data_IF_212524103578
#
_entry.id   IF_212524103578
#
_cell.length_a   1.000
_cell.length_b   1.000
_cell.length_c   1.000
_cell.angle_alpha   90.00
_cell.angle_beta   90.00
_cell.angle_gamma   90.00
#
_symmetry.space_group_name_H-M   'P 1'
#
loop_
_entity.id
_entity.type
_entity.pdbx_description
1 polymer ?
#
# COMPACT_ATOMS: atom_id res chain seq x y z
N UNK A 1 2.22 -2.41 -77.81
CA UNK A 1 2.69 -1.66 -76.74
C UNK A 1 1.69 -1.65 -75.67
N UNK A 2 1.23 -2.70 -75.11
CA UNK A 2 0.72 -2.77 -73.40
C UNK A 2 1.95 -2.50 -72.43
N UNK A 3 1.02 -1.65 -71.84
CA UNK A 3 1.68 -1.10 -69.96
C UNK A 3 0.69 -1.89 -69.15
N UNK A 4 1.61 -2.42 -68.64
CA UNK A 4 0.90 -3.63 -67.25
C UNK A 4 1.11 -2.87 -66.15
N UNK A 5 -0.26 -2.32 -65.53
CA UNK A 5 -0.16 -1.72 -64.39
C UNK A 5 -0.01 -2.59 -62.86
N UNK A 6 1.25 -2.54 -62.31
CA UNK A 6 0.84 -3.09 -61.19
C UNK A 6 0.39 -2.33 -59.87
N UNK A 7 -0.36 -3.22 -59.49
CA UNK A 7 -1.38 -3.09 -58.02
C UNK A 7 -0.84 -3.83 -57.09
N UNK A 8 -0.11 -2.77 -56.10
CA UNK A 8 0.55 -2.78 -54.92
C UNK A 8 -0.74 -3.02 -53.73
N UNK A 9 -0.98 -4.08 -53.39
CA UNK A 9 -1.31 -4.71 -52.44
C UNK A 9 -0.71 -4.41 -51.24
N UNK A 10 -1.62 -2.87 -50.15
CA UNK A 10 -0.97 -2.57 -48.77
C UNK A 10 -1.80 -3.10 -47.95
N UNK A 11 -0.81 -4.64 -47.39
CA UNK A 11 -1.42 -4.89 -46.02
C UNK A 11 -1.14 -4.40 -44.81
N UNK A 12 -2.17 -3.69 -44.63
CA UNK A 12 -2.38 -3.34 -43.05
C UNK A 12 -2.42 -4.73 -42.01
N UNK A 13 -1.07 -4.72 -41.37
CA UNK A 13 -1.49 -5.99 -40.43
C UNK A 13 -2.38 -5.36 -39.19
N UNK A 14 -3.39 -5.38 -38.89
CA UNK A 14 -4.17 -5.55 -37.58
C UNK A 14 -3.34 -5.79 -36.48
N UNK A 15 -2.47 -5.24 -36.12
CA UNK A 15 -1.72 -5.86 -34.23
C UNK A 15 -2.44 -5.88 -33.91
N UNK A 16 -3.67 -6.90 -33.15
CA UNK A 16 -4.66 -7.29 -32.43
C UNK A 16 -3.63 -7.47 -31.11
N UNK A 17 -3.93 -6.02 -29.98
CA UNK A 17 -3.20 -6.27 -28.66
C UNK A 17 -3.75 -7.12 -28.21
N UNK A 18 -3.10 -8.31 -27.95
CA UNK A 18 -3.50 -9.13 -27.19
C UNK A 18 -3.97 -8.25 -25.47
N UNK A 19 -5.34 -8.70 -25.20
CA UNK A 19 -5.52 -7.96 -23.90
C UNK A 19 -4.76 -9.10 -23.19
N UNK A 20 -4.43 -8.00 -21.80
CA UNK A 20 -3.85 -9.26 -20.85
C UNK A 20 -4.42 -9.69 -20.16
N UNK A 21 -4.55 -10.65 -20.09
CA UNK A 21 -5.68 -10.94 -18.92
C UNK A 21 -5.54 -10.43 -17.61
N UNK A 22 -7.25 -10.22 -17.36
CA UNK A 22 -7.53 -9.33 -15.99
C UNK A 22 -7.23 -10.23 -14.97
N UNK A 23 -6.75 -9.61 -14.28
CA UNK A 23 -6.35 -9.88 -12.93
C UNK A 23 -7.85 -10.36 -12.03
N UNK A 24 -7.91 -11.17 -11.26
CA UNK A 24 -9.41 -12.54 -10.78
C UNK A 24 -8.92 -12.41 -10.01
N UNK A 25 -9.86 -12.13 -8.47
CA UNK A 25 -9.96 -12.60 -7.38
C UNK A 25 -9.77 -14.16 -7.29
N UNK A 26 -8.94 -14.33 -5.96
CA UNK A 26 -8.40 -16.12 -5.94
C UNK A 26 -7.55 -16.63 -6.39
N UNK A 27 -6.85 -16.00 -7.06
CA UNK A 27 -5.74 -16.12 -8.25
C UNK A 27 -4.14 -15.65 -7.66
N UNK A 28 -3.41 -17.01 -7.48
CA UNK A 28 -2.11 -17.21 -6.38
C UNK A 28 -0.65 -16.77 -7.48
N UNK A 29 -0.09 -16.12 -6.27
CA UNK A 29 1.06 -15.72 -7.23
C UNK A 29 2.27 -16.01 -6.56
N UNK A 30 3.86 -17.08 -6.56
CA UNK A 30 4.63 -16.57 -5.69
C UNK A 30 5.68 -16.42 -6.66
N UNK A 31 6.26 -15.47 -6.56
CA UNK A 31 7.83 -14.82 -7.10
C UNK A 31 8.71 -15.49 -5.98
N UNK A 32 9.83 -16.00 -6.89
CA UNK A 32 11.10 -16.08 -5.77
C UNK A 32 11.93 -15.59 -6.27
N UNK A 33 13.08 -15.22 -5.61
CA UNK A 33 14.52 -14.61 -5.98
C UNK A 33 15.04 -15.36 -7.31
N UNK A 34 15.12 -16.68 -7.04
CA UNK A 34 15.64 -17.31 -8.30
C UNK A 34 14.90 -17.02 -10.06
N UNK A 35 13.66 -16.33 -9.99
CA UNK A 35 12.78 -16.29 -11.15
C UNK A 35 12.99 -14.88 -11.71
N UNK A 36 14.35 -14.10 -10.61
CA UNK A 36 14.15 -12.96 -11.35
C UNK A 36 15.14 -12.68 -12.06
N UNK A 37 15.08 -11.81 -13.51
CA UNK A 37 16.11 -11.57 -14.74
C UNK A 37 17.32 -10.83 -14.33
N UNK A 38 18.34 -10.57 -15.29
CA UNK A 38 19.52 -9.90 -14.92
C UNK A 38 18.67 -8.48 -14.93
N UNK A 39 19.22 -7.28 -14.07
CA UNK A 39 19.07 -6.30 -14.54
C UNK A 39 18.82 -5.80 -16.13
N UNK A 40 18.63 -4.70 -16.30
CA UNK A 40 18.05 -4.26 -17.73
C UNK A 40 17.82 -5.44 -18.56
N UNK A 41 17.26 -6.80 -18.29
CA UNK A 41 16.92 -7.47 -19.43
C UNK A 41 15.42 -6.51 -20.36
N UNK A 42 14.72 -5.83 -19.88
CA UNK A 42 13.94 -4.63 -20.40
C UNK A 42 14.74 -3.53 -20.29
N UNK A 43 14.37 -2.70 -21.09
CA UNK A 43 14.49 -1.33 -21.38
C UNK A 43 13.57 -0.39 -20.28
N UNK A 44 14.08 -0.16 -19.40
CA UNK A 44 13.52 1.30 -18.30
C UNK A 44 12.31 2.00 -18.93
N UNK A 45 10.79 1.81 -18.80
CA UNK A 45 10.00 2.83 -19.37
C UNK A 45 9.14 3.44 -18.63
N UNK A 46 8.48 4.94 -18.89
CA UNK A 46 7.39 5.52 -18.76
C UNK A 46 6.41 5.10 -18.79
N UNK A 47 5.23 4.60 -18.26
CA UNK A 47 3.98 4.06 -18.55
C UNK A 47 2.78 4.58 -17.33
N UNK A 48 2.94 6.35 -17.74
CA UNK A 48 2.13 6.60 -16.69
C UNK A 48 0.17 6.23 -16.65
N UNK A 49 -0.41 6.02 -15.72
CA UNK A 49 -1.37 5.57 -15.99
C UNK A 49 -2.69 7.08 -16.09
N UNK A 50 -3.86 6.57 -17.27
CA UNK A 50 -4.85 7.72 -17.40
C UNK A 50 -5.62 7.64 -15.82
N UNK A 51 -5.90 8.49 -15.27
CA UNK A 51 -6.90 7.82 -13.76
C UNK A 51 -8.29 8.79 -14.75
N UNK A 52 -9.43 8.09 -14.69
CA UNK A 52 -10.65 8.57 -15.54
C UNK A 52 -11.22 8.10 -14.84
N UNK A 53 -12.74 8.54 -14.53
CA UNK A 53 -14.01 8.64 -13.92
C UNK A 53 -14.38 7.12 -13.59
N UNK A 54 -15.06 6.81 -12.89
CA UNK A 54 -15.62 4.98 -12.65
C UNK A 54 -16.29 5.14 -13.47
N UNK A 55 -16.22 3.81 -14.15
CA UNK A 55 -17.04 3.78 -15.57
C UNK A 55 -18.64 3.11 -15.05
N UNK A 56 -19.36 3.87 -15.19
CA UNK A 56 -20.52 3.59 -14.98
C UNK A 56 -21.15 3.48 -13.51
N UNK A 57 -21.81 1.95 -12.86
CA UNK A 57 -21.70 1.45 -11.67
C UNK A 57 -20.71 0.65 -11.53
N UNK A 58 -19.37 0.57 -12.20
CA UNK A 58 -18.59 -0.14 -11.86
C UNK A 58 -17.82 -0.60 -10.37
N UNK A 59 -17.48 -1.69 -10.29
CA UNK A 59 -17.20 -2.19 -8.72
C UNK A 59 -16.19 -2.69 -8.61
N UNK A 60 -15.25 -2.62 -7.31
CA UNK A 60 -14.39 -3.80 -7.17
C UNK A 60 -15.00 -5.25 -7.33
N UNK A 61 -14.07 -5.96 -7.81
CA UNK A 61 -13.94 -7.66 -8.00
C UNK A 61 -13.59 -7.95 -6.41
N UNK A 62 -14.56 -9.23 -5.75
CA UNK A 62 -14.06 -9.54 -4.70
C UNK A 62 -14.22 -11.16 -4.68
N UNK A 63 -13.63 -12.54 -4.10
CA UNK A 63 -13.87 -13.89 -4.40
C UNK A 63 -15.14 -13.94 -3.94
N UNK A 64 -15.74 -15.18 -4.74
CA UNK A 64 -17.44 -15.66 -4.63
C UNK A 64 -17.60 -15.40 -2.55
N UNK A 65 -18.75 -15.35 -2.09
CA UNK A 65 -19.25 -15.08 -0.79
C UNK A 65 -19.15 -13.53 -0.26
N UNK A 66 -18.18 -12.71 -1.15
CA UNK A 66 -17.61 -11.82 -0.94
C UNK A 66 -18.78 -10.48 -1.61
N UNK A 67 -19.24 -9.37 -0.60
CA UNK A 67 -19.99 -8.26 -1.17
C UNK A 67 -19.03 -7.37 -1.32
N UNK A 68 -19.13 -6.36 -2.25
CA UNK A 68 -18.50 -4.97 -2.38
C UNK A 68 -19.27 -3.60 -2.52
N UNK A 69 -19.36 -2.96 -1.33
CA UNK A 69 -20.14 -1.69 -1.59
C UNK A 69 -19.56 -0.47 -1.25
N UNK A 70 -20.57 0.50 -1.07
CA UNK A 70 -19.21 1.73 -1.02
C UNK A 70 -19.82 2.82 0.25
N UNK A 71 -18.90 2.39 1.44
CA UNK A 71 -18.89 3.42 2.60
C UNK A 71 -18.83 4.77 2.40
N UNK A 72 -18.14 5.43 1.58
CA UNK A 72 -18.04 6.96 1.73
C UNK A 72 -17.71 7.38 -0.17
N UNK A 73 -17.95 8.15 -0.46
CA UNK A 73 -17.58 9.22 -1.79
C UNK A 73 -17.33 10.48 -1.14
N UNK A 74 -16.73 11.10 -2.52
CA UNK A 74 -16.76 12.58 -2.71
C UNK A 74 -15.67 12.82 -1.56
N UNK A 75 -14.30 12.20 -1.59
CA UNK A 75 -13.17 12.41 -0.57
C UNK A 75 -12.14 12.99 -1.53
N UNK A 76 -11.21 13.41 -1.39
CA UNK A 76 -10.07 14.28 -2.09
C UNK A 76 -8.28 13.45 -1.42
N UNK A 77 -7.85 12.90 -2.42
CA UNK A 77 -7.19 11.56 -2.53
C UNK A 77 -6.69 11.13 -0.93
N UNK A 78 -7.97 10.34 -0.82
CA UNK A 78 -8.28 9.51 0.77
C UNK A 78 -6.94 8.52 0.63
N UNK A 79 -6.42 8.36 1.90
CA UNK A 79 -5.11 7.92 1.73
C UNK A 79 -5.30 7.04 3.01
N UNK A 80 -4.56 6.92 4.18
CA UNK A 80 -4.94 5.56 5.30
C UNK A 80 -5.87 6.01 6.30
N UNK A 81 -6.48 5.17 6.86
CA UNK A 81 -7.73 5.07 8.04
C UNK A 81 -7.09 4.33 9.35
N UNK A 82 -7.76 5.07 10.65
CA UNK A 82 -8.34 4.51 11.78
C UNK A 82 -9.96 4.08 12.01
N UNK A 83 -9.63 3.25 12.60
CA UNK A 83 -11.24 3.12 13.08
C UNK A 83 -11.32 2.80 14.59
N UNK A 84 -12.07 4.03 15.24
CA UNK A 84 -12.31 4.00 16.72
C UNK A 84 -13.23 3.14 17.03
N UNK A 85 -13.14 2.96 18.31
CA UNK A 85 -14.06 1.41 18.77
C UNK A 85 -15.55 1.60 18.78
N UNK A 86 -16.13 3.45 18.37
CA UNK A 86 -17.22 3.34 18.30
C UNK A 86 -17.46 3.21 16.57
N UNK A 87 -16.80 3.10 16.04
CA UNK A 87 -17.17 3.02 14.49
C UNK A 87 -16.68 4.61 13.62
N UNK A 88 -16.10 4.87 14.43
CA UNK A 88 -15.67 6.42 13.62
C UNK A 88 -14.55 6.14 13.04
N UNK A 89 -14.61 6.50 11.73
CA UNK A 89 -13.51 6.48 10.78
C UNK A 89 -12.65 7.66 10.67
N UNK A 90 -11.40 7.38 10.91
CA UNK A 90 -10.51 8.86 10.48
C UNK A 90 -9.63 8.62 9.36
N UNK A 91 -9.71 9.21 8.59
CA UNK A 91 -9.17 9.47 7.26
C UNK A 91 -8.17 10.51 6.85
N UNK A 92 -7.17 10.16 6.61
CA UNK A 92 -5.46 11.39 6.09
C UNK A 92 -6.09 11.10 4.36
N UNK A 93 -6.71 12.89 4.55
CA UNK A 93 -6.55 13.73 2.68
C UNK A 93 -5.60 14.27 2.76
N UNK A 94 -4.95 13.67 1.73
CA UNK A 94 -3.80 14.29 1.35
C UNK A 94 -3.42 15.63 0.98
N UNK A 95 -4.51 16.31 -0.11
CA UNK A 95 -4.15 17.14 -0.55
C UNK A 95 -5.19 18.51 -0.08
N UNK A 96 -6.26 18.03 0.64
CA UNK A 96 -6.71 19.26 1.57
C UNK A 96 -6.14 19.45 2.95
N UNK A 97 -5.28 18.31 2.87
CA UNK A 97 -4.23 18.47 4.47
C UNK A 97 -4.84 18.41 5.59
N UNK A 98 -5.91 17.46 5.78
CA UNK A 98 -6.74 17.27 6.50
C UNK A 98 -7.10 15.83 7.00
N UNK A 99 -7.89 15.56 8.59
CA UNK A 99 -8.04 14.48 8.53
C UNK A 99 -9.62 14.73 8.51
N UNK A 100 -10.21 13.44 8.07
CA UNK A 100 -11.73 13.64 7.96
C UNK A 100 -12.24 12.55 8.79
N UNK A 101 -13.68 12.56 9.63
CA UNK A 101 -13.88 12.02 10.40
C UNK A 101 -14.78 11.25 9.82
N UNK A 102 -15.38 10.30 9.32
CA UNK A 102 -16.62 10.02 8.58
C UNK A 102 -17.17 8.55 9.89
N UNK A 103 -18.61 9.03 9.83
CA UNK A 103 -19.48 8.12 11.02
C UNK A 103 -20.82 7.55 10.35
N UNK A 104 -20.72 6.29 10.38
CA UNK A 104 -22.21 5.62 9.96
C UNK A 104 -23.15 5.93 11.48
N UNK A 105 -23.77 6.94 11.15
CA UNK A 105 -25.18 7.43 12.72
C UNK A 105 -26.12 6.48 12.58
N UNK A 106 -26.53 5.68 12.00
CA UNK A 106 -27.51 4.92 11.47
C UNK A 106 -27.22 3.76 11.40
N UNK A 107 -25.94 3.24 11.65
CA UNK A 107 -25.46 1.81 11.74
C UNK A 107 -25.87 1.11 10.04
N UNK A 108 -26.02 1.67 9.44
CA UNK A 108 -26.40 1.21 7.42
C UNK A 108 -25.25 0.97 6.90
N UNK A 109 -24.12 0.31 7.26
CA UNK A 109 -22.93 0.37 6.71
C UNK A 109 -22.29 1.66 5.44
N UNK A 110 -22.89 2.82 5.87
CA UNK A 110 -22.43 3.77 4.88
C UNK A 110 -22.34 4.62 5.65
N UNK A 111 -21.23 5.53 5.49
CA UNK A 111 -20.53 6.66 6.50
C UNK A 111 -21.80 8.05 6.04
N UNK A 112 -22.85 8.45 6.54
CA UNK A 112 -23.60 9.41 6.57
C UNK A 112 -23.50 10.75 6.90
N UNK A 113 -22.58 10.66 8.11
CA UNK A 113 -22.27 12.11 8.57
C UNK A 113 -20.67 12.24 8.15
N UNK A 114 -20.16 13.70 7.80
CA UNK A 114 -18.63 13.96 7.61
C UNK A 114 -18.39 15.09 8.12
N UNK A 115 -17.09 15.50 8.99
CA UNK A 115 -16.47 16.43 9.73
C UNK A 115 -15.23 16.85 9.47
N UNK A 116 -14.72 17.95 8.91
CA UNK A 116 -12.99 18.11 9.51
C UNK A 116 -12.56 17.94 10.74
N UNK A 117 -11.75 16.70 10.97
CA UNK A 117 -11.58 16.58 12.15
C UNK A 117 -10.25 17.57 12.79
N UNK A 118 -9.50 17.07 11.99
CA UNK A 118 -8.02 18.04 12.09
C UNK A 118 -7.92 18.61 10.97
N UNK A 119 -6.70 19.90 10.69
CA UNK A 119 -6.18 20.63 9.81
C UNK A 119 -5.72 21.14 9.89
N UNK A 120 -4.97 21.97 8.71
CA UNK A 120 -3.47 22.68 8.63
C UNK A 120 -2.50 21.48 9.30
N UNK A 121 -2.56 20.70 8.61
CA UNK A 121 -1.59 19.37 9.14
C UNK A 121 -0.85 19.84 7.00
N UNK A 122 0.66 18.87 7.17
CA UNK A 122 1.38 19.07 5.85
C UNK A 122 1.41 17.96 5.23
N UNK A 123 0.55 17.95 4.00
CA UNK A 123 0.67 16.19 3.47
C UNK A 123 0.63 15.09 4.74
N UNK A 124 -0.69 15.14 5.27
CA UNK A 124 -1.17 13.91 5.91
C UNK A 124 -0.72 12.45 5.91
N UNK A 125 -0.32 11.42 6.38
CA UNK A 125 -0.19 10.24 5.99
C UNK A 125 -0.89 8.94 7.15
N UNK A 126 -0.27 8.63 8.30
CA UNK A 126 -0.60 7.05 9.31
C UNK A 126 -1.75 8.55 9.94
N UNK A 127 -2.23 7.46 10.58
CA UNK A 127 -3.38 7.79 11.50
C UNK A 127 -3.65 6.35 12.28
N UNK A 128 -3.70 6.56 13.73
CA UNK A 128 -4.02 5.52 14.63
C UNK A 128 -5.20 6.13 15.19
N UNK A 129 -5.69 5.04 15.90
CA UNK A 129 -6.54 5.47 17.15
C UNK A 129 -5.75 4.49 18.54
N UNK A 130 -5.17 5.07 19.81
CA UNK A 130 -4.51 4.42 20.55
C UNK A 130 -4.37 4.91 21.98
N UNK A 131 -5.09 4.10 23.15
CA UNK A 131 -4.91 4.70 23.95
C UNK A 131 -5.63 6.12 24.80
N UNK A 132 -6.79 6.23 24.16
CA UNK A 132 -7.94 7.28 23.92
C UNK A 132 -7.77 8.70 23.69
N UNK A 133 -6.41 8.14 22.62
CA UNK A 133 -6.12 9.45 21.33
C UNK A 133 -5.63 9.41 20.31
N UNK A 134 -6.39 10.14 18.87
CA UNK A 134 -5.92 10.05 18.05
C UNK A 134 -4.84 10.54 17.97
N UNK A 135 -3.74 9.63 17.04
CA UNK A 135 -2.42 9.84 16.18
C UNK A 135 -2.74 10.30 15.05
N UNK A 136 -1.59 11.01 14.53
CA UNK A 136 -1.51 11.35 13.27
C UNK A 136 -0.32 12.01 12.33
N UNK A 137 0.13 11.36 11.80
CA UNK A 137 1.71 12.14 11.41
C UNK A 137 1.37 12.85 9.96
N UNK A 138 2.13 13.67 9.77
CA UNK A 138 2.28 14.87 8.42
C UNK A 138 3.84 14.80 8.29
N UNK A 139 4.43 15.82 7.50
CA UNK A 139 5.36 15.61 7.10
C UNK A 139 6.54 16.66 8.16
N UNK A 140 5.77 16.81 9.16
CA UNK A 140 6.16 17.70 10.53
C UNK A 140 6.85 16.91 11.37
N UNK A 141 5.56 15.90 11.82
CA UNK A 141 5.62 15.61 13.12
C UNK A 141 4.69 13.89 13.09
N UNK A 142 4.53 13.42 14.38
CA UNK A 142 3.63 12.98 14.68
C UNK A 142 3.03 13.60 15.81
N UNK A 143 1.72 13.98 15.88
CA UNK A 143 1.24 14.28 16.42
C UNK A 143 0.06 13.97 17.29
N UNK A 144 -0.91 13.88 18.40
CA UNK A 144 -1.98 13.36 19.13
C UNK A 144 -2.81 14.04 19.37
N UNK A 145 -4.37 14.34 19.95
CA UNK A 145 -5.23 14.68 20.31
C UNK A 145 -5.65 13.67 21.15
N UNK A 146 -6.53 14.22 22.38
CA UNK A 146 -7.27 13.25 23.38
C UNK A 146 -8.39 13.01 22.03
N UNK A 147 -9.27 12.01 22.33
CA UNK A 147 -10.43 11.84 21.23
C UNK A 147 -11.48 11.07 22.64
N UNK A 148 -12.36 11.73 22.62
CA UNK A 148 -13.75 11.39 23.36
C UNK A 148 -14.51 10.56 22.15
N UNK A 149 -15.45 9.00 21.93
CA UNK A 149 -16.56 9.32 21.24
C UNK A 149 -17.81 10.13 20.74
N UNK A 150 -17.64 10.26 19.89
CA UNK A 150 -18.69 11.38 19.54
C UNK A 150 -18.40 13.06 19.34
N UNK A 151 -16.98 13.26 19.89
CA UNK A 151 -16.48 14.16 19.02
C UNK A 151 -16.19 14.30 17.45
N UNK A 152 -16.45 15.50 17.06
CA UNK A 152 -16.43 15.66 15.26
C UNK A 152 -15.42 16.53 14.81
N UNK A 153 -14.53 16.47 16.63
CA UNK A 153 -13.45 17.85 15.99
C UNK A 153 -12.14 17.84 17.22
N UNK A 154 -10.81 17.45 16.43
CA UNK A 154 -9.78 17.53 17.20
C UNK A 154 -9.63 18.69 18.10
N UNK A 155 -9.36 18.81 19.57
CA UNK A 155 -8.77 19.66 20.53
C UNK A 155 -7.29 19.77 19.89
N UNK A 156 -6.54 21.01 21.21
CA UNK A 156 -5.02 21.16 20.52
C UNK A 156 -4.74 19.79 20.39
N UNK A 157 -3.54 19.76 19.61
CA UNK A 157 -2.90 18.36 18.60
C UNK A 157 -1.38 19.12 19.45
N UNK A 158 -1.12 18.04 20.10
CA UNK A 158 0.29 18.08 20.73
C UNK A 158 0.77 17.19 19.71
N UNK A 159 2.36 17.56 19.83
CA UNK A 159 3.55 17.00 19.75
C UNK A 159 4.02 15.77 19.93
N UNK A 160 4.04 14.59 19.33
CA UNK A 160 5.04 13.29 20.12
C UNK A 160 6.34 13.23 19.46
N UNK A 161 6.83 13.44 18.47
CA UNK A 161 7.93 13.66 17.89
C UNK A 161 9.10 14.58 18.35
N UNK A 162 9.64 15.16 18.89
CA UNK A 162 10.74 16.23 19.22
C UNK A 162 11.27 16.96 17.73
N UNK A 163 11.39 18.42 17.97
CA UNK A 163 11.69 19.21 16.62
C UNK A 163 12.20 19.13 15.62
N UNK A 164 12.54 17.33 15.25
CA UNK A 164 13.24 17.47 14.00
C UNK A 164 11.94 17.46 13.00
N UNK A 165 11.68 18.39 11.78
CA UNK A 165 11.21 18.11 10.61
C UNK A 165 10.98 16.79 10.09
N UNK A 166 10.30 16.09 10.08
CA UNK A 166 9.93 14.53 9.54
C UNK A 166 10.27 14.70 7.88
N UNK A 167 10.54 16.23 7.08
CA UNK A 167 10.87 16.02 5.80
C UNK A 167 12.02 15.85 5.41
N UNK A 168 12.90 14.69 5.89
CA UNK A 168 13.88 14.38 5.88
C UNK A 168 14.38 13.91 4.16
N UNK A 169 13.41 13.72 3.72
CA UNK A 169 13.45 13.29 2.17
C UNK A 169 12.59 13.98 0.97
N UNK A 170 12.69 14.29 -0.10
CA UNK A 170 12.27 14.87 -1.00
C UNK A 170 11.43 14.07 -1.60
N UNK A 171 11.57 12.83 -2.21
CA UNK A 171 10.49 12.07 -2.88
C UNK A 171 9.76 11.43 -2.06
N UNK A 172 10.14 10.93 -1.06
CA UNK A 172 9.14 9.82 -0.68
C UNK A 172 8.25 11.05 0.94
N UNK A 173 7.21 10.80 0.96
CA UNK A 173 6.74 11.70 1.90
C UNK A 173 5.60 11.28 2.50
N UNK A 174 5.63 9.98 2.60
CA UNK A 174 4.83 9.24 3.63
C UNK A 174 5.15 9.20 5.01
N UNK A 175 4.64 9.21 5.98
CA UNK A 175 5.23 8.92 7.09
C UNK A 175 4.28 8.35 7.80
N UNK A 176 4.31 7.06 7.62
CA UNK A 176 3.27 6.34 8.16
C UNK A 176 3.89 5.15 9.81
N UNK A 177 3.26 4.69 10.83
CA UNK A 177 3.59 4.62 11.83
C UNK A 177 2.37 3.31 12.15
N UNK A 178 3.31 2.72 13.83
CA UNK A 178 2.37 1.73 13.47
C UNK A 178 2.50 1.46 15.42
N UNK A 179 1.58 1.34 16.53
CA UNK A 179 2.04 0.28 17.64
C UNK A 179 1.72 -0.88 18.04
N UNK A 180 2.73 -1.49 18.69
CA UNK A 180 3.20 -2.59 18.91
C UNK A 180 2.08 -2.67 20.36
N UNK A 181 1.92 -4.22 20.64
CA UNK A 181 1.17 -4.49 21.98
C UNK A 181 1.62 -4.07 23.07
N UNK A 182 2.97 -3.76 23.44
CA UNK A 182 4.39 -3.33 24.29
C UNK A 182 4.02 -1.75 23.95
N UNK A 183 3.35 -1.07 23.43
CA UNK A 183 2.97 0.35 23.10
C UNK A 183 3.94 1.03 22.15
N UNK A 184 4.91 0.18 21.78
CA UNK A 184 6.21 0.55 21.33
C UNK A 184 5.48 1.39 19.81
N UNK A 185 6.21 2.77 19.88
CA UNK A 185 5.49 3.77 18.68
C UNK A 185 6.84 3.50 17.51
N UNK A 186 6.84 2.60 16.10
CA UNK A 186 7.39 2.13 15.42
C UNK A 186 7.11 3.28 14.10
N UNK A 187 8.03 4.33 13.45
CA UNK A 187 7.78 5.19 12.14
C UNK A 187 8.57 4.63 11.02
N UNK A 188 8.09 4.82 9.63
CA UNK A 188 9.18 4.69 8.44
C UNK A 188 9.38 5.89 7.58
N UNK A 189 10.25 5.90 7.38
CA UNK A 189 10.63 7.33 6.77
C UNK A 189 11.70 6.38 5.06
N UNK A 190 10.77 6.66 4.16
CA UNK A 190 11.09 6.51 2.64
C UNK A 190 12.87 6.88 2.40
N UNK A 191 13.58 6.71 1.36
CA UNK A 191 14.54 7.19 0.81
C UNK A 191 14.25 8.61 0.39
N UNK A 192 15.59 9.37 0.22
CA UNK A 192 15.51 10.55 -0.16
C UNK A 192 15.00 10.74 -1.81
N UNK A 193 16.07 9.38 -2.96
CA UNK A 193 15.66 9.55 -4.38
C UNK A 193 15.47 8.66 -4.52
N UNK A 194 15.42 8.34 -5.82
CA UNK A 194 15.10 6.84 -6.44
C UNK A 194 16.56 6.01 -6.16
N UNK A 195 17.54 5.89 -5.93
CA UNK A 195 18.83 5.79 -5.28
C UNK A 195 19.72 6.48 -4.73
N UNK A 196 19.54 6.33 -3.59
CA UNK A 196 20.86 7.23 -2.86
C UNK A 196 20.66 6.80 -1.14
N UNK A 197 22.06 7.04 -0.91
CA UNK A 197 22.69 6.28 0.66
C UNK A 197 22.53 7.66 1.70
N UNK A 198 21.52 8.56 1.12
CA UNK A 198 21.62 9.65 2.25
C UNK A 198 20.51 8.77 3.32
N UNK A 199 20.95 9.58 4.55
CA UNK A 199 21.03 9.72 5.73
C UNK A 199 19.86 10.75 6.50
N UNK A 200 19.17 10.59 7.56
CA UNK A 200 17.69 9.85 7.83
C UNK A 200 17.12 9.48 6.81
N UNK A 201 17.16 8.07 6.26
CA UNK A 201 16.11 7.57 5.17
C UNK A 201 16.29 6.48 4.83
N UNK A 202 15.23 5.31 4.16
CA UNK A 202 14.47 4.43 4.32
C UNK A 202 14.89 3.42 5.18
N UNK A 203 14.27 3.70 6.10
CA UNK A 203 14.68 3.12 7.55
C UNK A 203 13.00 3.08 8.09
N UNK A 204 13.34 2.52 9.63
CA UNK A 204 12.34 2.10 10.50
C UNK A 204 12.90 2.39 11.58
N UNK A 205 12.22 3.74 12.02
CA UNK A 205 12.62 4.14 13.61
C UNK A 205 11.38 3.80 14.87
N UNK A 206 12.35 3.58 15.81
CA UNK A 206 11.25 3.55 17.14
C UNK A 206 11.30 4.43 17.65
N UNK A 207 9.92 5.32 18.14
CA UNK A 207 9.93 6.55 18.42
C UNK A 207 9.93 6.57 20.16
N UNK A 208 11.47 6.77 21.08
CA UNK A 208 11.41 6.82 22.33
C UNK A 208 11.75 8.13 22.97
N UNK A 209 10.17 9.06 23.77
CA UNK A 209 10.50 10.02 24.45
C UNK A 209 10.57 11.21 23.24
N UNK A 210 9.68 10.94 22.26
CA UNK A 210 9.70 11.38 21.11
C UNK A 210 11.24 11.51 20.19
N UNK A 211 12.40 10.99 20.47
CA UNK A 211 13.65 10.77 19.42
C UNK A 211 13.12 9.98 18.68
N UNK A 212 14.24 9.92 17.36
CA UNK A 212 14.25 8.89 15.90
C UNK A 212 15.14 7.47 17.10
N UNK A 213 15.19 6.55 17.05
CA UNK A 213 15.99 5.69 17.30
C UNK A 213 16.03 4.94 16.18
N UNK A 214 17.18 4.69 15.52
CA UNK A 214 17.68 3.36 14.24
C UNK A 214 17.00 2.43 14.70
N UNK A 215 16.00 1.45 13.49
CA UNK A 215 15.58 -0.15 14.00
C UNK A 215 15.83 -0.74 12.78
N UNK A 216 15.26 -0.44 11.86
CA UNK A 216 16.05 -1.35 10.77
C UNK A 216 16.50 -0.44 9.69
N UNK A 217 17.04 -0.94 8.59
CA UNK A 217 17.99 0.21 7.30
C UNK A 217 17.51 -0.59 6.51
N UNK A 218 17.65 0.00 5.27
CA UNK A 218 17.58 -0.74 3.83
C UNK A 218 16.06 -1.30 2.98
N UNK A 219 15.47 -0.43 3.75
CA UNK A 219 14.01 -0.20 3.11
C UNK A 219 13.75 0.92 2.34
N UNK A 220 13.62 0.54 1.02
CA UNK A 220 13.85 2.14 -0.13
C UNK A 220 12.81 2.93 0.51
N UNK A 221 11.05 2.43 0.01
CA UNK A 221 10.40 3.25 0.50
C UNK A 221 9.07 2.13 1.19
N UNK A 222 9.40 2.00 2.49
CA UNK A 222 8.60 1.56 3.17
C UNK A 222 7.10 2.18 3.55
N UNK A 223 6.01 1.99 3.20
CA UNK A 223 4.92 2.85 2.89
C UNK A 223 3.63 2.11 4.14
N UNK A 224 3.34 0.62 4.16
CA UNK A 224 2.87 -0.33 4.84
C UNK A 224 3.98 -0.88 6.31
N UNK A 225 3.00 -0.23 7.40
CA UNK A 225 3.88 -0.87 8.60
C UNK A 225 2.77 -1.25 9.64
N UNK A 226 2.81 -2.61 10.04
CA UNK A 226 1.73 -3.15 10.81
C UNK A 226 2.40 -4.39 11.87
N UNK A 227 2.05 -4.33 13.23
CA UNK A 227 2.65 -5.09 14.18
C UNK A 227 1.79 -6.28 13.68
N UNK A 228 1.89 -7.61 13.97
CA UNK A 228 1.60 -8.84 13.96
C UNK A 228 0.16 -9.14 15.29
N UNK A 229 -0.93 -9.41 15.05
CA UNK A 229 -1.59 -9.77 16.08
C UNK A 229 -1.05 -9.97 17.20
N UNK A 230 -1.00 -9.76 18.61
CA UNK A 230 -0.70 -10.69 19.69
C UNK A 230 1.01 -10.93 19.53
N UNK A 231 1.66 -10.29 19.16
CA UNK A 231 2.91 -10.22 19.24
C UNK A 231 3.71 -8.79 18.77
N UNK A 232 5.16 -8.79 18.84
CA UNK A 232 6.47 -8.42 18.91
C UNK A 232 6.55 -8.10 17.80
N UNK A 233 5.90 -8.88 16.24
CA UNK A 233 6.50 -9.06 15.13
C UNK A 233 5.78 -7.89 13.95
N UNK A 234 7.04 -6.70 13.81
CA UNK A 234 6.67 -5.93 12.86
C UNK A 234 6.78 -5.95 11.70
N UNK A 235 6.35 -6.08 10.86
CA UNK A 235 5.67 -6.22 9.51
C UNK A 235 5.92 -5.14 8.53
N UNK A 236 6.52 -5.03 7.30
CA UNK A 236 6.44 -3.85 6.36
C UNK A 236 5.96 -4.34 5.18
N UNK A 237 5.56 -3.22 4.38
CA UNK A 237 5.40 -3.46 2.57
C UNK A 237 6.31 -2.25 2.12
N UNK A 238 7.05 -2.63 1.21
CA UNK A 238 7.93 -1.50 0.39
C UNK A 238 8.13 -1.78 -0.40
N UNK A 239 8.28 -0.17 -1.58
CA UNK A 239 8.19 0.20 -2.92
C UNK A 239 10.10 -0.03 -3.05
N UNK A 240 10.43 -0.66 -3.99
CA UNK A 240 11.43 -1.00 -4.51
C UNK A 240 11.82 -0.09 -5.45
N UNK A 241 13.41 0.62 -5.87
CA UNK A 241 13.97 1.36 -6.83
C UNK A 241 13.38 1.15 -8.27
N UNK A 242 13.16 1.86 -9.19
CA UNK A 242 13.06 1.81 -10.22
C UNK A 242 14.37 1.84 -11.38
N UNK A 243 13.86 1.48 -12.47
CA UNK A 243 15.01 2.08 -13.54
C UNK A 243 15.99 0.44 -13.88
N UNK A 244 15.57 -0.34 -13.29
CA UNK A 244 15.82 -1.79 -13.67
C UNK A 244 15.34 -2.79 -14.59
N UNK A 245 14.26 -2.11 -15.34
CA UNK A 245 13.61 -2.45 -16.08
C UNK A 245 12.30 -3.42 -15.62
N UNK A 246 11.28 -3.94 -16.60
CA UNK A 246 10.15 -4.47 -15.92
C UNK A 246 9.48 -5.08 -14.65
N UNK A 247 10.74 -6.02 -14.56
CA UNK A 247 10.80 -7.17 -13.84
C UNK A 247 11.72 -7.07 -12.52
N UNK A 248 12.24 -5.45 -12.31
CA UNK A 248 13.08 -5.30 -11.55
C UNK A 248 13.13 -3.89 -11.12
N UNK A 249 13.51 -3.69 -9.43
CA UNK A 249 13.26 -4.58 -8.37
C UNK A 249 11.78 -5.12 -7.67
N UNK A 250 11.69 -6.24 -7.37
CA UNK A 250 10.41 -6.48 -6.84
C UNK A 250 9.93 -5.46 -5.48
N UNK A 251 9.12 -5.24 -5.44
CA UNK A 251 8.24 -4.91 -4.39
C UNK A 251 8.07 -5.62 -3.51
N UNK A 252 8.47 -5.33 -1.95
CA UNK A 252 7.93 -6.97 -0.70
C UNK A 252 7.04 -6.40 0.41
N UNK A 253 6.87 -7.37 0.88
CA UNK A 253 6.32 -7.70 2.33
C UNK A 253 7.13 -8.46 3.22
N UNK A 254 7.72 -8.40 4.59
CA UNK A 254 9.11 -8.38 5.35
C UNK A 254 8.11 -8.38 6.50
N UNK A 255 9.00 -9.24 7.54
CA UNK A 255 9.10 -8.99 8.97
C UNK A 255 10.47 -8.08 8.95
N UNK A 256 10.27 -6.83 9.97
CA UNK A 256 11.98 -6.28 10.33
C UNK A 256 12.51 -7.15 11.61
N UNK A 257 13.30 -7.15 11.69
CA UNK A 257 14.41 -7.43 12.73
C UNK A 257 15.00 -6.29 13.52
N UNK A 258 14.92 -6.23 14.45
CA UNK A 258 16.20 -5.14 14.84
C UNK A 258 17.34 -5.20 14.58
N UNK A 259 18.20 -4.00 13.57
CA UNK A 259 19.51 -4.00 13.64
C UNK A 259 19.52 -4.81 11.90
N UNK A 260 18.11 -5.04 11.08
CA UNK A 260 18.05 -5.88 10.08
C UNK A 260 18.69 -4.69 8.79
N UNK A 261 19.09 -5.17 7.99
CA UNK A 261 19.36 -4.57 6.75
C UNK A 261 18.88 -5.12 5.46
N UNK A 262 17.76 -4.48 4.72
CA UNK A 262 17.45 -5.04 3.45
C UNK A 262 17.64 -4.63 2.37
N UNK A 263 19.06 -4.58 2.10
CA UNK A 263 19.73 -4.27 0.68
C UNK A 263 19.66 -2.63 0.35
N UNK A 264 18.71 -1.56 -0.34
CA UNK A 264 18.84 -0.82 -0.38
C UNK A 264 19.98 0.35 0.20
N UNK A 265 20.25 0.78 -0.73
CA UNK A 265 20.58 0.93 -1.94
C UNK A 265 21.97 0.14 -2.51
N UNK A 266 22.68 -0.62 -1.44
CA UNK A 266 23.76 -1.49 -2.33
C UNK A 266 22.67 -2.80 -2.84
N UNK A 267 21.91 -3.24 -2.66
CA UNK A 267 21.39 -4.87 -3.19
C UNK A 267 19.92 -4.57 -3.13
N UNK A 268 19.34 -5.29 -3.96
CA UNK A 268 17.79 -5.79 -4.11
C UNK A 268 17.13 -7.39 -4.10
N UNK A 269 16.16 -7.88 -3.23
CA UNK A 269 15.64 -8.98 -2.97
C UNK A 269 16.71 -9.99 -2.64
N UNK A 270 17.69 -9.37 -1.02
CA UNK A 270 18.48 -9.98 -0.55
C UNK A 270 19.96 -9.48 -0.78
N UNK A 271 21.07 -10.62 -1.47
CA UNK A 271 22.28 -10.67 -1.38
C UNK A 271 22.55 -10.19 -3.51
N UNK A 272 21.49 -9.61 -3.83
CA UNK A 272 21.72 -9.32 -5.63
C UNK A 272 22.41 -8.18 -5.84
N UNK A 273 23.70 -7.84 -5.89
CA UNK A 273 24.19 -6.39 -5.48
C UNK A 273 22.90 -5.50 -6.92
N UNK A 274 23.10 -4.68 -6.31
CA UNK A 274 22.82 -3.21 -7.19
C UNK A 274 23.77 -2.97 -8.29
N UNK A 275 23.44 -2.62 -9.59
CA UNK A 275 24.23 -2.63 -10.51
C UNK A 275 25.31 -1.46 -10.64
N UNK A 276 24.65 -0.19 -9.93
CA UNK A 276 25.21 1.14 -10.07
C UNK A 276 25.95 1.12 -8.53
N UNK A 277 25.22 0.51 -7.42
CA UNK A 277 26.09 1.00 -5.82
C UNK A 277 26.39 -0.14 -5.45
N UNK A 278 26.34 -1.46 -5.69
CA UNK A 278 26.32 -2.78 -5.10
C UNK A 278 27.89 -3.24 -4.52
N UNK A 279 28.34 -2.71 -6.15
CA UNK A 279 30.00 -2.52 -5.90
C UNK A 279 30.73 -1.95 -4.80
N UNK A 280 30.63 -0.71 -4.98
CA UNK A 280 30.94 0.07 -3.44
C UNK A 280 30.80 -0.74 -2.02
N UNK A 281 29.90 -1.09 -1.81
CA UNK A 281 29.27 -1.72 -0.68
C UNK A 281 29.60 -3.37 -0.11
N UNK A 282 29.82 -4.29 -0.89
CA UNK A 282 29.89 -5.71 -1.11
C UNK A 282 29.97 -6.18 0.73
N UNK A 283 30.01 -5.70 2.12
CA UNK A 283 30.04 -5.87 3.36
C UNK A 283 28.42 -5.78 3.31
N UNK A 284 27.78 -4.63 2.89
CA UNK A 284 26.31 -4.48 3.02
C UNK A 284 25.45 -5.51 2.15
N UNK A 285 26.28 -5.60 0.97
CA UNK A 285 25.13 -6.95 -0.03
C UNK A 285 25.52 -7.74 1.11
N UNK A 286 26.81 -8.51 1.11
CA UNK A 286 26.61 -10.01 2.13
C UNK A 286 25.49 -9.62 3.34
N UNK A 287 25.46 -8.72 4.06
CA UNK A 287 24.78 -8.56 5.13
C UNK A 287 23.01 -8.46 4.96
N UNK A 288 22.78 -8.19 3.61
CA UNK A 288 21.16 -7.62 3.10
C UNK A 288 20.50 -9.31 3.69
N UNK A 289 19.34 -8.58 3.88
CA UNK A 289 18.25 -10.12 4.41
C UNK A 289 17.43 -10.30 3.22
N UNK A 290 16.67 -11.30 2.77
CA UNK A 290 15.84 -11.77 1.95
C UNK A 290 14.53 -11.56 2.15
N UNK A 291 13.92 -10.64 2.01
CA UNK A 291 12.35 -10.11 1.87
C UNK A 291 11.83 -11.81 2.18
N UNK A 292 10.51 -11.68 2.79
CA UNK A 292 9.57 -13.44 2.83
C UNK A 292 8.59 -13.39 1.89
N UNK A 293 7.89 -12.25 1.08
CA UNK A 293 7.62 -12.04 -0.01
C UNK A 293 7.61 -11.06 -0.65
N UNK A 294 7.28 -11.60 -2.26
CA UNK A 294 7.90 -10.75 -3.30
C UNK A 294 6.44 -10.22 -4.24
N UNK A 295 6.50 -9.14 -4.45
CA UNK A 295 5.57 -8.49 -5.58
C UNK A 295 6.32 -8.12 -6.71
N UNK A 296 5.59 -8.19 -8.14
CA UNK A 296 5.72 -7.75 -9.07
C UNK A 296 6.29 -6.67 -9.08
N UNK A 297 7.65 -6.50 -9.33
CA UNK A 297 7.97 -4.88 -9.34
C UNK A 297 7.00 -3.82 -9.67
N UNK A 298 7.12 -2.79 -9.11
CA UNK A 298 6.22 -1.31 -9.71
C UNK A 298 4.85 -1.39 -8.96
N UNK A 299 5.11 -2.99 -8.07
CA UNK A 299 3.29 -3.04 -8.11
C UNK A 299 2.89 -2.08 -7.01
N UNK A 300 3.66 -0.58 -6.59
CA UNK A 300 3.60 0.07 -5.18
C UNK A 300 2.58 -0.20 -4.04
N UNK A 301 3.60 -1.46 -3.40
CA UNK A 301 2.60 -1.70 -1.76
C UNK A 301 2.85 -0.46 -1.01
N UNK A 302 1.26 -0.10 -0.42
CA UNK A 302 0.65 0.77 0.76
C UNK A 302 0.08 0.44 1.53
N UNK A 303 -1.40 0.54 2.07
CA UNK A 303 -1.59 0.24 3.02
C UNK A 303 -1.26 -1.18 2.84
N UNK A 304 -1.09 -1.60 4.18
CA UNK A 304 -0.65 -2.76 5.22
C UNK A 304 -1.49 -3.44 6.11
N UNK A 305 -2.33 -4.20 6.57
CA UNK A 305 -2.83 -4.78 8.05
C UNK A 305 -3.24 -6.29 8.20
N UNK A 306 -3.25 -6.77 9.33
CA UNK A 306 -3.54 -8.07 9.61
C UNK A 306 -4.97 -8.18 9.92
N UNK A 307 -5.79 -9.25 9.21
CA UNK A 307 -7.17 -8.77 9.55
C UNK A 307 -7.32 -9.67 11.02
N UNK A 308 -8.47 -9.15 11.67
CA UNK A 308 -8.38 -9.39 13.14
C UNK A 308 -10.31 -9.48 13.06
N UNK A 309 -11.07 -9.08 12.40
CA UNK A 309 -12.39 -9.06 11.99
C UNK A 309 -12.93 -10.62 12.51
N UNK A 310 -14.32 -10.74 12.14
CA UNK A 310 -14.90 -11.94 12.32
C UNK A 310 -16.06 -12.12 11.50
N UNK A 311 -15.82 -11.10 10.61
CA UNK A 311 -16.84 -10.85 9.34
C UNK A 311 -16.69 -11.95 8.16
N UNK A 312 -15.00 -12.00 7.95
CA UNK A 312 -14.68 -12.90 7.04
C UNK A 312 -14.78 -14.36 7.34
N UNK A 313 -14.25 -15.60 6.37
CA UNK A 313 -14.15 -16.78 6.72
C UNK A 313 -13.14 -17.13 7.80
N UNK A 314 -13.13 -18.07 8.73
CA UNK A 314 -12.34 -18.15 9.51
C UNK A 314 -10.82 -18.36 9.26
N UNK A 315 -10.45 -18.93 7.90
CA UNK A 315 -9.42 -18.60 6.91
C UNK A 315 -8.75 -17.99 6.70
N UNK A 316 -9.42 -17.05 6.75
CA UNK A 316 -8.72 -15.20 6.76
C UNK A 316 -8.21 -14.43 8.18
N UNK A 317 -8.69 -15.24 9.67
CA UNK A 317 -8.18 -14.51 10.09
C UNK A 317 -6.96 -14.04 10.89
N UNK A 318 -6.27 -13.70 10.97
CA UNK A 318 -4.58 -13.46 11.11
C UNK A 318 -4.04 -13.02 10.12
N UNK A 319 -4.25 -13.81 8.72
CA UNK A 319 -3.68 -13.39 7.40
C UNK A 319 -3.25 -11.58 7.06
N UNK A 320 -2.48 -11.50 6.55
CA UNK A 320 -2.55 -9.80 6.18
C UNK A 320 -2.65 -9.67 4.84
N UNK A 321 -3.32 -8.24 4.69
CA UNK A 321 -3.79 -7.96 3.36
C UNK A 321 -2.69 -6.29 2.96
N UNK A 322 -2.14 -6.40 1.75
CA UNK A 322 -1.54 -5.09 1.30
C UNK A 322 -2.43 -5.15 0.37
N UNK A 323 -2.61 -3.40 -0.12
CA UNK A 323 -3.18 -2.82 -1.16
C UNK A 323 -1.56 -2.32 -2.40
N UNK A 324 -1.89 -3.16 -3.42
CA UNK A 324 -0.89 -2.51 -4.16
C UNK A 324 -0.95 -1.31 -5.14
N UNK A 325 -0.65 -0.27 -4.98
CA UNK A 325 -1.20 1.10 -5.04
C UNK A 325 -1.56 0.73 -6.74
N UNK A 326 -0.31 0.18 -7.69
CA UNK A 326 -0.29 0.11 -8.85
C UNK A 326 1.01 1.06 -9.59
N UNK A 327 1.66 1.21 -10.76
CA UNK A 327 2.54 1.21 -11.78
C UNK A 327 2.30 2.54 -12.46
N UNK A 328 3.75 3.09 -12.51
CA UNK A 328 3.62 3.75 -13.50
C UNK A 328 4.81 3.93 -15.04
N UNK A 329 5.77 3.14 -14.30
CA UNK A 329 7.01 2.59 -14.56
C UNK A 329 6.94 1.00 -15.20
N UNK A 330 6.57 0.08 -15.89
CA UNK A 330 6.52 -0.92 -16.75
C UNK A 330 5.50 -0.74 -17.61
N UNK A 331 6.39 -1.56 -18.98
CA UNK A 331 6.04 -1.74 -20.26
C UNK A 331 4.34 -2.33 -19.91
N UNK A 332 4.13 -3.01 -18.80
CA UNK A 332 3.17 -4.14 -18.50
C UNK A 332 2.67 -3.81 -17.18
N UNK A 333 1.46 -3.24 -17.35
CA UNK A 333 0.54 -2.22 -16.05
C UNK A 333 0.61 -3.13 -14.65
N UNK A 334 0.94 -3.25 -14.03
CA UNK A 334 0.88 -4.02 -12.41
C UNK A 334 0.37 -3.66 -10.99
N UNK A 335 -0.49 -4.06 -10.36
CA UNK A 335 -0.76 -3.37 -9.10
C UNK A 335 -2.48 -3.55 -9.07
N UNK A 336 -2.71 -1.97 -8.59
CA UNK A 336 -4.36 -1.84 -8.85
C UNK A 336 -5.65 -2.71 -8.44
N UNK A 337 -4.67 -3.35 -7.20
CA UNK A 337 -5.26 -4.45 -6.20
C UNK A 337 -4.75 -4.20 -4.91
N UNK A 338 -6.02 -5.36 -3.96
CA UNK A 338 -5.53 -5.34 -2.85
C UNK A 338 -5.11 -7.29 -2.81
N UNK A 339 -4.21 -7.25 -2.08
CA UNK A 339 -3.93 -8.97 -2.13
C UNK A 339 -3.75 -9.42 -0.73
N UNK A 340 -3.86 -10.90 -0.53
CA UNK A 340 -3.80 -11.20 0.76
C UNK A 340 -2.70 -11.98 0.64
N UNK A 341 -2.07 -12.17 2.05
CA UNK A 341 -0.98 -13.21 2.35
C UNK A 341 -1.32 -13.65 3.30
N UNK A 342 -1.32 -15.19 2.93
CA UNK A 342 -1.48 -15.81 4.15
C UNK A 342 -0.41 -16.30 4.90
N UNK A 343 -0.87 -16.63 6.71
CA UNK A 343 -0.18 -17.00 7.60
C UNK A 343 -0.23 -18.25 8.31
N UNK A 344 0.96 -18.93 8.31
CA UNK A 344 0.39 -20.15 9.49
C UNK A 344 1.72 -20.08 10.27
N UNK A 345 1.70 -20.60 11.18
CA UNK A 345 2.37 -20.69 12.59
C UNK A 345 3.38 -19.11 12.88
N UNK A 346 2.80 -18.37 12.58
CA UNK A 346 2.91 -16.90 12.75
C UNK A 346 3.72 -16.32 11.63
N UNK A 347 3.66 -16.65 10.49
CA UNK A 347 4.97 -16.29 9.29
C UNK A 347 4.07 -16.81 7.81
N UNK A 348 4.13 -15.94 6.78
CA UNK A 348 3.77 -15.74 5.86
C UNK A 348 4.04 -17.53 5.10
N UNK A 349 3.21 -17.65 4.02
CA UNK A 349 3.27 -19.01 3.11
C UNK A 349 2.61 -18.72 2.30
N UNK A 350 3.38 -19.43 0.99
CA UNK A 350 2.59 -19.61 -0.38
C UNK A 350 2.99 -18.24 -1.83
N UNK A 351 3.27 -16.70 -0.91
CA UNK A 351 3.27 -15.64 -1.65
C UNK A 351 2.22 -14.91 -0.99
N UNK A 352 1.66 -14.71 -2.96
CA UNK A 352 -0.29 -13.65 -2.19
C UNK A 352 -0.69 -14.25 -3.25
N UNK A 353 -2.19 -13.47 -2.69
CA UNK A 353 -3.21 -14.08 -3.79
C UNK A 353 -4.21 -12.38 -3.45
N UNK A 354 -4.94 -12.38 -4.83
CA UNK A 354 -5.51 -11.99 -4.96
C UNK A 354 -6.96 -11.43 -4.45
N UNK A 355 -7.03 -10.42 -3.73
CA UNK A 355 -8.20 -10.32 -3.15
C UNK A 355 -9.23 -9.68 -3.91
N UNK A 356 -9.04 -7.89 -3.97
CA UNK A 356 -9.68 -7.02 -4.63
C UNK A 356 -9.36 -6.51 -6.03
N UNK A 357 -9.68 -6.54 -7.26
CA UNK A 357 -9.58 -6.42 -8.24
C UNK A 357 -10.41 -5.32 -8.92
N UNK A 358 -10.34 -5.45 -10.29
CA UNK A 358 -10.74 -4.46 -10.79
C UNK A 358 -11.09 -3.50 -11.10
N UNK A 359 -9.64 -2.38 -10.73
CA UNK A 359 -9.76 -1.18 -10.43
C UNK A 359 -9.08 -0.28 -12.05
N UNK A 360 -8.74 -1.48 -12.88
CA UNK A 360 -8.58 -0.99 -14.34
C UNK A 360 -8.66 -2.16 -15.18
N UNK A 361 -8.95 -1.34 -16.78
CA UNK A 361 -9.72 -2.03 -17.58
C UNK A 361 -8.98 -3.15 -18.35
N UNK A 362 -7.89 -3.64 -17.90
CA UNK A 362 -7.14 -4.69 -18.56
C UNK A 362 -6.05 -4.34 -19.47
N UNK A 363 -6.05 -2.90 -20.24
CA UNK A 363 -5.53 -2.79 -21.17
C UNK A 363 -4.07 -2.14 -21.15
N UNK A 364 -2.78 -2.49 -21.91
CA UNK A 364 -1.88 -1.71 -21.35
C UNK A 364 -1.43 -0.60 -22.41
N UNK A 365 -2.46 -0.44 -23.34
CA UNK A 365 -2.27 1.29 -23.87
C UNK A 365 -3.31 1.26 -24.71
N UNK A 366 -4.24 2.49 -24.47
CA UNK A 366 -3.88 3.64 -23.43
C UNK A 366 -4.40 2.98 -22.09
N UNK A 367 -3.09 3.36 -21.44
CA UNK A 367 -3.48 2.36 -19.83
C UNK A 367 -4.17 3.49 -19.09
N UNK A 368 -5.26 2.77 -18.87
CA UNK A 368 -6.76 3.64 -17.73
C UNK A 368 -7.06 2.90 -16.56
N UNK A 369 -6.76 3.38 -15.71
CA UNK A 369 -7.44 3.49 -14.03
C UNK A 369 -8.78 4.44 -13.91
N UNK A 370 -9.57 3.23 -12.98
CA UNK A 370 -10.61 3.99 -11.98
C UNK A 370 -10.57 4.02 -10.56
N UNK A 371 -9.87 3.65 -10.11
CA UNK A 371 -9.32 2.81 -8.80
C UNK A 371 -7.79 2.92 -8.22
N UNK A 372 -7.36 3.25 -7.33
CA UNK A 372 -5.94 2.73 -7.08
C UNK A 372 -6.23 2.80 -5.17
N UNK A 373 -6.32 1.37 -4.99
CA UNK A 373 -6.14 0.84 -3.50
C UNK A 373 -4.99 1.48 -2.72
N UNK A 374 -5.60 2.04 -1.47
CA UNK A 374 -4.12 2.73 -0.77
C UNK A 374 -4.35 2.53 0.88
N UNK A 375 -5.15 2.56 1.97
CA UNK A 375 -5.08 2.48 3.26
C UNK A 375 -6.53 1.23 3.36
N UNK A 376 -5.76 0.31 4.35
CA UNK A 376 -7.29 -0.62 4.67
C UNK A 376 -7.31 -0.41 6.56
N UNK A 377 -8.87 -0.74 6.72
CA UNK A 377 -9.25 -0.80 7.99
C UNK A 377 -10.15 -1.51 8.18
N UNK A 378 -9.84 -2.40 9.46
CA UNK A 378 -11.23 -3.36 10.03
C UNK A 378 -12.07 -2.44 10.49
N UNK A 379 -13.23 -3.06 9.93
CA UNK A 379 -14.55 -1.71 10.26
C UNK A 379 -15.02 -2.56 11.27
N UNK A 380 -16.17 -1.77 12.11
CA UNK A 380 -16.67 -2.67 13.74
C UNK A 380 -17.06 -3.57 13.72
N UNK A 381 -18.00 -4.04 12.54
CA UNK A 381 -18.38 -5.03 12.27
C UNK A 381 -17.75 -6.09 11.47
N UNK A 382 -16.30 -6.37 11.28
CA UNK A 382 -15.63 -7.06 10.75
C UNK A 382 -14.99 -7.11 9.49
N UNK A 383 -16.14 -6.06 9.03
CA UNK A 383 -15.60 -6.02 7.09
C UNK A 383 -14.38 -5.20 7.02
N UNK A 384 -13.77 -5.88 6.03
CA UNK A 384 -12.41 -4.24 5.52
C UNK A 384 -13.33 -3.14 4.53
N UNK A 385 -12.67 -2.25 4.97
CA UNK A 385 -12.67 -0.89 4.26
C UNK A 385 -11.46 -0.83 3.53
N UNK A 386 -11.50 0.04 2.48
CA UNK A 386 -10.30 -0.02 1.67
C UNK A 386 -10.55 1.83 1.21
N UNK A 387 -9.47 2.51 1.00
CA UNK A 387 -9.38 3.79 1.01
C UNK A 387 -9.25 3.62 -0.59
N UNK A 388 -9.59 4.41 -1.52
CA UNK A 388 -9.17 4.34 -2.95
C UNK A 388 -8.88 5.95 -3.65
N UNK A 389 -7.41 6.52 -4.03
CA UNK A 389 -7.25 7.60 -3.80
C UNK A 389 -7.59 8.11 -5.20
N UNK A 390 -7.93 7.50 -6.18
CA UNK A 390 -8.37 7.69 -7.63
C UNK A 390 -9.65 7.72 -7.94
N UNK A 391 -10.70 6.96 -7.13
CA UNK A 391 -11.75 7.22 -7.18
C UNK A 391 -12.69 8.17 -6.13
N UNK A 392 -11.66 8.38 -4.84
CA UNK A 392 -11.65 8.98 -3.92
C UNK A 392 -13.31 8.51 -3.13
N UNK A 393 -12.99 6.98 -2.92
CA UNK A 393 -14.20 6.71 -2.59
C UNK A 393 -13.65 5.26 -1.13
N UNK A 394 -14.30 5.49 -0.43
CA UNK A 394 -14.37 4.15 0.77
C UNK A 394 -14.98 2.96 0.14
N UNK A 395 -14.52 1.63 -0.59
CA UNK A 395 -14.93 0.79 -0.50
C UNK A 395 -14.84 0.09 0.86
N UNK A 396 -16.41 -1.15 0.90
CA UNK A 396 -16.37 -1.37 2.37
C UNK A 396 -16.86 -3.16 1.80
N UNK A 397 -15.82 -3.91 2.14
CA UNK A 397 -16.20 -5.48 1.49
C UNK A 397 -16.72 -6.25 2.95
N UNK A 398 -17.89 -6.94 2.51
CA UNK A 398 -18.11 -8.05 3.72
C UNK A 398 -18.77 -9.27 3.14
N UNK A 399 -18.53 -10.48 4.20
CA UNK A 399 -18.76 -11.74 3.58
C UNK A 399 -20.08 -11.54 3.78
N UNK A 400 -20.80 -12.58 2.90
CA UNK A 400 -22.11 -12.78 2.81
C UNK A 400 -22.32 -14.20 3.19
N UNK A 401 -22.44 -14.70 4.41
CA UNK A 401 -22.85 -16.27 4.81
C UNK A 401 -24.19 -16.93 3.90
N UNK A 402 -23.49 -17.89 3.08
CA UNK A 402 -24.68 -18.48 1.98
C UNK A 402 -25.40 -19.06 2.91
N UNK A 403 -26.75 -18.72 3.58
CA UNK A 403 -27.58 -19.42 3.81
C UNK A 403 -27.98 -20.76 3.09
N UNK A 404 -27.33 -21.61 3.60
CA UNK A 404 -27.69 -23.30 3.34
C UNK A 404 -29.16 -22.86 3.43
N UNK A 405 -29.88 -23.37 1.83
CA UNK A 405 -31.03 -23.78 1.73
C UNK A 405 -31.05 -25.15 2.24
N UNK A 406 -32.03 -25.29 3.45
CA UNK A 406 -32.13 -26.66 3.96
C UNK A 406 -33.49 -27.29 2.79
#
# INVERSE_FOLDING_TARGET
MGKRAAAIALMTALVSGAALAADRPGQTFLLKPSDLPKPYATPPVANRNEVIPRPGNAMPQAPRGFKVTIFATGLTIARFMAVAPNGDVFLSERLPNKITLLRDSRNIGVADQRFTFADGLRNPSGVAVHKGYVYISDQNAIWRTPYVPGATKAGKLERVTKARDLRLTAMHGTRNFAFGADGALMLEIGSRDNVSDFRPGAEIFKVVKGELLPFASGLRNPVGIVFQPGTNNLYVSVNERDGLGDALAPDFFTLVKPGGFYGYPWSYTGKNPDPDMGAARPDMVAKSITPDVLFPAHSAPTGTLFYTGDNFPAEYKGDAFVSLHGSWNTSKPTGYKVVRIRFKDGRPVGGHENFLTGFWDGRANPFKVWGRPVGLAVYRDGSLLVADDASNTIWKVTYQKQERSL
#
